data_IF_325838929307
#
_entry.id   IF_325838929307
#
_cell.length_a   1.000
_cell.length_b   1.000
_cell.length_c   1.000
_cell.angle_alpha   90.00
_cell.angle_beta   90.00
_cell.angle_gamma   90.00
#
_symmetry.space_group_name_H-M   'P 1'
#
loop_
_entity.id
_entity.type
_entity.pdbx_description
1 polymer ?
#
# COMPACT_ATOMS: atom_id res chain seq x y z
N UNK A 1 26.05 4.69 -6.55
CA UNK A 1 25.79 4.43 -5.69
C UNK A 1 26.23 3.05 -4.96
N UNK A 2 27.15 2.72 -4.09
CA UNK A 2 27.41 1.45 -3.32
C UNK A 2 27.06 1.28 -2.23
N UNK A 3 26.60 0.03 -2.06
CA UNK A 3 25.79 -0.46 -1.12
C UNK A 3 26.55 -1.44 -0.14
N UNK A 4 26.87 -1.38 0.97
CA UNK A 4 27.82 -2.22 1.80
C UNK A 4 26.83 -3.45 2.42
N UNK A 5 26.39 -4.78 2.10
CA UNK A 5 25.56 -5.38 3.09
C UNK A 5 26.88 -6.20 3.88
N UNK A 6 25.70 -6.40 5.03
CA UNK A 6 26.33 -7.10 6.47
C UNK A 6 25.58 -8.26 6.42
N UNK A 7 25.53 -9.31 6.08
CA UNK A 7 24.69 -10.33 6.88
C UNK A 7 25.52 -11.21 8.16
N UNK A 8 24.65 -11.02 9.54
CA UNK A 8 25.12 -11.30 10.68
C UNK A 8 24.26 -12.37 10.82
N UNK A 9 23.91 -13.41 12.15
CA UNK A 9 23.26 -13.65 12.91
C UNK A 9 22.23 -12.93 13.47
N UNK A 10 21.14 -13.34 12.97
CA UNK A 10 19.82 -12.13 13.47
C UNK A 10 19.50 -10.83 12.67
N UNK A 11 20.43 -10.67 12.02
CA UNK A 11 20.39 -9.17 10.67
C UNK A 11 20.92 -9.47 9.78
N UNK A 12 20.31 -8.56 8.63
CA UNK A 12 20.99 -7.74 7.74
C UNK A 12 20.27 -6.55 7.92
N UNK A 13 22.15 -5.84 7.30
CA UNK A 13 22.06 -4.11 7.46
C UNK A 13 22.39 -4.16 6.12
N UNK A 14 22.04 -2.80 5.31
CA UNK A 14 22.56 -1.83 4.19
C UNK A 14 22.88 -0.71 4.82
N UNK A 15 23.99 -0.89 3.97
CA UNK A 15 24.79 0.82 4.52
C UNK A 15 24.96 1.19 3.30
N UNK A 16 24.31 2.19 2.53
CA UNK A 16 24.80 3.71 1.21
C UNK A 16 25.70 4.44 1.49
N UNK A 17 26.28 4.22 0.71
CA UNK A 17 27.47 5.42 0.42
C UNK A 17 27.32 5.93 -0.99
N UNK A 18 26.83 7.24 -0.65
CA UNK A 18 26.83 7.90 -2.38
C UNK A 18 28.16 8.29 -2.80
N UNK A 19 27.99 8.13 -4.69
CA UNK A 19 29.39 8.30 -5.15
C UNK A 19 29.25 9.66 -5.23
N UNK A 20 30.11 10.66 -5.77
CA UNK A 20 30.72 12.10 -5.98
C UNK A 20 29.46 12.76 -6.83
N UNK A 21 28.83 11.70 -7.94
CA UNK A 21 27.84 12.20 -9.24
C UNK A 21 26.53 11.77 -8.47
N UNK A 22 26.33 11.52 -7.37
CA UNK A 22 24.91 11.74 -6.84
C UNK A 22 24.78 12.82 -5.70
N UNK A 23 24.16 13.51 -6.77
CA UNK A 23 23.12 14.54 -5.97
C UNK A 23 22.12 14.09 -4.75
N UNK A 24 22.17 14.47 -3.97
CA UNK A 24 21.03 14.47 -2.62
C UNK A 24 19.70 15.07 -3.13
N UNK A 25 19.86 16.27 -3.58
CA UNK A 25 19.03 17.29 -3.93
C UNK A 25 17.35 16.43 -5.04
N UNK A 26 17.12 15.15 -5.00
CA UNK A 26 15.62 14.68 -5.02
C UNK A 26 14.79 15.19 -4.20
N UNK A 27 12.92 15.46 -4.94
CA UNK A 27 12.28 15.25 -4.07
C UNK A 27 12.29 14.26 -2.41
N UNK A 28 13.09 13.51 -2.40
CA UNK A 28 13.42 12.68 -1.34
C UNK A 28 14.89 12.62 -0.51
N UNK A 29 15.50 13.12 0.84
CA UNK A 29 16.79 13.29 1.22
C UNK A 29 17.04 11.80 1.32
N UNK A 30 18.60 11.56 1.38
CA UNK A 30 18.80 10.54 1.56
C UNK A 30 18.87 10.74 3.63
N UNK A 31 18.71 10.25 4.33
CA UNK A 31 17.92 11.01 5.69
C UNK A 31 19.11 10.27 6.82
N UNK A 32 19.45 8.73 6.24
CA UNK A 32 20.35 8.02 7.20
C UNK A 32 20.89 7.19 5.98
N UNK A 33 22.26 6.84 6.36
CA UNK A 33 22.97 5.71 4.97
C UNK A 33 22.94 4.34 5.39
N UNK A 34 22.15 4.03 6.75
CA UNK A 34 21.87 2.42 6.72
C UNK A 34 20.73 2.21 7.51
N UNK A 35 19.92 1.21 6.48
CA UNK A 35 18.82 0.06 7.53
C UNK A 35 19.13 -1.21 7.94
N UNK A 36 18.80 -1.89 8.86
CA UNK A 36 18.44 -3.60 8.91
C UNK A 36 17.65 -3.77 9.04
N UNK A 37 17.75 -5.00 8.81
CA UNK A 37 16.54 -5.97 8.71
C UNK A 37 16.58 -7.16 9.89
N UNK A 38 16.12 -7.26 10.74
CA UNK A 38 15.93 -8.66 11.95
C UNK A 38 15.45 -9.85 11.34
N UNK A 39 16.13 -10.97 10.83
CA UNK A 39 15.46 -12.32 10.51
C UNK A 39 16.64 -13.52 10.83
N UNK A 40 15.66 -14.28 10.96
CA UNK A 40 16.42 -15.97 11.42
C UNK A 40 17.34 -16.38 10.39
N UNK A 41 17.39 -16.04 9.25
CA UNK A 41 18.44 -16.66 7.88
C UNK A 41 19.78 -16.42 8.77
N UNK A 42 20.48 -17.70 8.44
CA UNK A 42 21.83 -17.57 8.72
C UNK A 42 22.44 -16.93 7.61
N UNK A 43 23.72 -16.56 7.94
CA UNK A 43 24.56 -15.71 7.01
C UNK A 43 24.81 -16.92 6.05
N UNK A 44 24.90 -16.51 4.79
CA UNK A 44 25.59 -17.52 3.44
C UNK A 44 23.93 -18.63 3.29
N UNK A 45 22.86 -18.28 3.74
CA UNK A 45 21.51 -19.06 3.36
C UNK A 45 20.65 -18.03 2.59
N UNK A 46 21.41 -16.80 2.27
CA UNK A 46 20.33 -15.89 1.42
C UNK A 46 21.49 -15.61 -0.11
N UNK A 47 20.93 -16.05 -1.29
CA UNK A 47 21.31 -15.72 -2.06
C UNK A 47 21.93 -14.36 -2.38
N UNK A 48 23.17 -14.40 -3.17
CA UNK A 48 23.46 -13.02 -3.53
C UNK A 48 22.31 -12.23 -4.32
N UNK A 49 22.13 -12.39 -5.07
CA UNK A 49 21.37 -11.79 -6.14
C UNK A 49 20.22 -11.28 -5.55
N UNK A 50 19.60 -12.22 -4.23
CA UNK A 50 18.51 -11.48 -3.35
C UNK A 50 18.62 -10.17 -2.77
N UNK A 51 19.99 -10.44 -1.80
CA UNK A 51 20.90 -9.30 -1.23
C UNK A 51 21.01 -8.25 -2.18
N UNK A 52 21.25 -8.17 -3.32
CA UNK A 52 21.57 -7.54 -4.29
C UNK A 52 20.78 -6.52 -4.69
N UNK A 53 19.51 -7.02 -4.77
CA UNK A 53 18.04 -6.71 -5.24
C UNK A 53 17.66 -5.79 -3.84
N UNK A 54 17.70 -6.66 -2.53
CA UNK A 54 17.48 -5.79 -1.23
C UNK A 54 18.08 -4.75 -1.37
N UNK A 55 19.05 -4.93 -1.56
CA UNK A 55 19.81 -3.27 -1.40
C UNK A 55 20.03 -2.12 -2.02
N UNK A 56 19.35 -2.68 -3.91
CA UNK A 56 18.97 -2.07 -4.72
C UNK A 56 17.56 -1.41 -4.32
N UNK A 57 16.63 -2.09 -4.16
CA UNK A 57 15.12 -1.66 -3.60
C UNK A 57 15.70 -0.30 -2.28
N UNK A 58 16.14 -0.28 -1.75
CA UNK A 58 16.64 0.21 -0.06
C UNK A 58 17.42 1.17 -1.15
N UNK A 59 18.03 1.47 -2.00
CA UNK A 59 18.95 2.64 -2.59
C UNK A 59 18.07 3.17 -3.73
N UNK A 60 17.20 2.60 -4.04
CA UNK A 60 16.98 3.26 -5.56
C UNK A 60 16.38 4.28 -5.94
N UNK A 61 15.73 5.30 -5.07
CA UNK A 61 16.00 6.66 -4.79
C UNK A 61 17.15 7.26 -4.73
N UNK A 62 17.83 7.43 -4.92
CA UNK A 62 19.00 7.73 -5.44
C UNK A 62 20.39 7.34 -5.81
N UNK A 63 20.03 5.98 -6.77
CA UNK A 63 20.31 5.42 -7.90
C UNK A 63 20.35 6.57 -9.10
N UNK A 64 21.48 6.33 -9.55
CA UNK A 64 21.37 7.07 -11.00
C UNK A 64 21.48 6.64 -12.36
N UNK A 65 20.91 5.98 -13.47
CA UNK A 65 20.84 5.21 -14.60
C UNK A 65 22.08 5.54 -15.15
N UNK A 66 22.77 6.61 -15.18
CA UNK A 66 24.38 6.91 -15.62
C UNK A 66 25.32 6.57 -14.97
N UNK A 67 25.14 5.99 -14.03
CA UNK A 67 26.32 5.35 -13.05
C UNK A 67 25.78 3.74 -12.75
N UNK A 68 27.17 3.14 -12.43
CA UNK A 68 27.02 1.52 -12.00
C UNK A 68 26.23 2.00 -10.62
N UNK A 69 25.57 1.42 -10.65
CA UNK A 69 24.84 0.49 -9.02
C UNK A 69 25.86 -0.58 -8.75
N UNK A 70 26.85 -0.46 -7.54
CA UNK A 70 27.58 -1.28 -6.95
C UNK A 70 27.04 -1.99 -5.70
N UNK A 71 27.21 -3.04 -5.23
CA UNK A 71 27.55 -4.19 -3.51
C UNK A 71 28.30 -4.56 -3.84
N UNK A 72 28.36 -4.71 -2.02
CA UNK A 72 29.58 -5.13 -2.05
C UNK A 72 29.58 -7.13 -1.99
N UNK A 73 28.73 -7.45 -2.46
CA UNK A 73 27.93 -8.99 -2.69
C UNK A 73 27.79 -9.16 -4.25
N UNK A 74 28.44 -10.22 -5.11
CA UNK A 74 28.28 -9.80 -6.50
C UNK A 74 26.99 -10.90 -7.50
N UNK A 75 26.51 -10.04 -8.12
CA UNK A 75 25.02 -10.28 -8.82
C UNK A 75 25.58 -11.53 -10.16
N UNK A 76 24.79 -12.43 -9.94
CA UNK A 76 24.56 -13.06 -10.72
C UNK A 76 24.96 -12.66 -12.59
N UNK A 77 25.06 -13.09 -13.54
CA UNK A 77 25.13 -12.74 -14.71
C UNK A 77 23.89 -12.35 -14.92
N UNK A 78 22.87 -13.26 -15.31
CA UNK A 78 21.35 -13.45 -15.43
C UNK A 78 20.32 -12.40 -14.67
N UNK A 79 20.95 -11.78 -13.33
CA UNK A 79 20.65 -10.72 -12.63
C UNK A 79 20.96 -9.64 -13.23
N UNK A 80 22.12 -9.70 -13.37
CA UNK A 80 23.07 -8.39 -13.90
C UNK A 80 21.77 -7.94 -15.34
N UNK A 81 21.43 -8.87 -16.46
CA UNK A 81 21.06 -8.63 -17.51
C UNK A 81 19.86 -8.48 -17.37
N UNK A 82 19.18 -8.37 -16.29
CA UNK A 82 17.45 -8.40 -16.25
C UNK A 82 17.82 -6.76 -15.44
N UNK A 83 18.50 -6.45 -14.59
CA UNK A 83 18.54 -5.39 -14.04
C UNK A 83 19.18 -4.36 -15.20
N UNK A 84 19.77 -4.44 -16.47
CA UNK A 84 20.25 -3.74 -17.22
C UNK A 84 18.73 -3.63 -18.46
N UNK A 85 18.30 -4.95 -18.71
CA UNK A 85 16.84 -4.55 -19.60
C UNK A 85 15.64 -3.88 -19.08
N UNK A 86 15.60 -4.24 -17.54
CA UNK A 86 14.28 -3.67 -17.09
C UNK A 86 14.60 -2.62 -16.59
N UNK A 87 15.40 -2.01 -15.01
CA UNK A 87 15.30 -0.60 -14.88
C UNK A 87 16.20 0.37 -15.33
N UNK A 88 17.16 -0.15 -16.39
CA UNK A 88 17.74 0.33 -17.24
C UNK A 88 19.26 0.47 -16.74
N UNK A 89 19.61 0.05 -15.64
CA UNK A 89 20.57 0.14 -14.60
C UNK A 89 21.81 -0.92 -14.92
N UNK A 90 22.74 -0.44 -14.47
CA UNK A 90 23.93 -1.37 -14.73
C UNK A 90 24.72 -1.44 -13.39
N UNK A 91 24.78 -3.10 -12.63
CA UNK A 91 25.71 -3.48 -11.97
C UNK A 91 26.76 -4.06 -11.95
N UNK A 92 28.19 -3.05 -11.26
CA UNK A 92 29.47 -3.26 -11.76
C UNK A 92 29.88 -4.22 -11.15
N UNK A 93 29.61 -5.25 -9.58
CA UNK A 93 30.22 -6.28 -9.60
C UNK A 93 29.30 -7.27 -9.65
N UNK A 94 29.38 -8.28 -10.83
CA UNK A 94 28.84 -9.64 -11.41
C UNK A 94 30.13 -10.29 -11.36
N UNK A 95 29.50 -11.57 -10.80
CA UNK A 95 30.26 -12.55 -10.21
C UNK A 95 30.22 -14.28 -11.17
N UNK A 96 30.65 -14.69 -10.75
CA UNK A 96 30.83 -15.96 -11.50
C UNK A 96 29.93 -16.87 -10.76
N UNK A 97 29.25 -16.95 -10.09
CA UNK A 97 27.93 -17.57 -9.39
C UNK A 97 26.81 -17.72 -10.39
N UNK A 98 26.10 -18.90 -10.24
CA UNK A 98 25.02 -19.28 -10.62
C UNK A 98 23.66 -18.33 -10.31
N UNK A 99 22.65 -17.92 -11.27
CA UNK A 99 21.63 -17.51 -11.11
C UNK A 99 20.78 -18.26 -9.81
N UNK A 100 19.61 -17.90 -8.90
CA UNK A 100 19.06 -18.21 -8.22
C UNK A 100 18.08 -19.41 -8.37
N UNK A 101 18.21 -20.63 -8.16
CA UNK A 101 17.05 -21.54 -8.69
C UNK A 101 15.73 -21.36 -8.23
N UNK A 102 14.82 -21.38 -9.22
CA UNK A 102 13.63 -21.55 -8.64
C UNK A 102 12.60 -22.63 -8.40
N UNK A 103 12.26 -22.96 -7.23
CA UNK A 103 11.98 -24.14 -6.54
C UNK A 103 10.98 -24.55 -7.38
N UNK A 104 11.09 -25.85 -7.47
CA UNK A 104 9.88 -26.74 -8.23
C UNK A 104 8.57 -26.69 -7.66
N UNK A 105 9.07 -27.12 -6.41
CA UNK A 105 7.98 -27.46 -5.31
C UNK A 105 7.87 -26.14 -4.33
N UNK A 106 7.77 -25.19 -4.52
CA UNK A 106 8.19 -23.74 -4.13
C UNK A 106 6.11 -23.54 -3.32
N UNK A 107 6.70 -22.64 -2.56
CA UNK A 107 5.31 -22.19 -2.25
C UNK A 107 5.27 -20.16 -2.42
N UNK A 108 4.32 -19.77 -2.84
CA UNK A 108 4.25 -18.19 -3.25
C UNK A 108 4.43 -17.59 -1.73
N UNK A 109 5.20 -16.14 -1.46
CA UNK A 109 5.43 -15.48 -0.61
C UNK A 109 4.48 -14.21 -0.67
N UNK A 110 3.68 -13.77 0.01
CA UNK A 110 3.20 -12.55 0.22
C UNK A 110 3.73 -11.25 1.16
N UNK A 111 3.69 -10.36 0.43
CA UNK A 111 4.19 -8.89 1.04
C UNK A 111 2.75 -8.39 1.92
N UNK A 112 2.68 -8.77 2.81
CA UNK A 112 1.65 -8.54 3.86
C UNK A 112 1.35 -7.24 5.00
N UNK A 113 0.85 -6.04 4.21
CA UNK A 113 0.53 -5.34 4.99
C UNK A 113 -0.60 -5.22 6.43
N UNK A 114 -1.80 -6.16 6.42
CA UNK A 114 -2.74 -5.87 7.42
C UNK A 114 -3.64 -5.37 6.98
N UNK A 115 -3.90 -4.69 5.94
CA UNK A 115 -4.86 -4.33 4.90
C UNK A 115 -5.61 -4.96 4.37
N UNK A 116 -6.88 -4.50 4.34
CA UNK A 116 -7.99 -5.03 3.16
C UNK A 116 -7.53 -5.57 2.25
N UNK A 117 -6.81 -5.18 1.71
CA UNK A 117 -6.32 -5.93 -0.18
C UNK A 117 -5.48 -6.84 0.11
N UNK A 118 -4.66 -6.82 0.74
CA UNK A 118 -3.69 -7.76 1.27
C UNK A 118 -4.02 -9.25 2.01
N UNK A 119 -5.28 -8.79 2.97
CA UNK A 119 -6.30 -10.32 3.53
C UNK A 119 -6.61 -10.70 2.65
N UNK A 120 -7.29 -9.86 1.60
CA UNK A 120 -8.01 -10.76 0.64
C UNK A 120 -7.19 -10.98 -0.17
N UNK A 121 -6.09 -10.84 -0.69
CA UNK A 121 -5.35 -11.38 -1.50
C UNK A 121 -4.70 -12.81 -1.01
N UNK A 122 -4.57 -12.71 0.26
CA UNK A 122 -4.31 -13.84 1.11
C UNK A 122 -5.12 -15.21 1.19
N UNK A 123 -6.51 -14.80 0.97
CA UNK A 123 -7.61 -15.51 1.00
C UNK A 123 -7.86 -16.32 -0.19
N UNK A 124 -7.63 -15.76 -1.41
CA UNK A 124 -7.89 -16.05 -2.74
C UNK A 124 -6.08 -16.92 -3.40
N UNK A 125 -5.61 -17.23 -2.19
CA UNK A 125 -4.07 -17.81 -2.35
C UNK A 125 -4.12 -19.12 -1.65
N UNK A 126 -3.00 -19.83 -2.19
CA UNK A 126 -3.24 -21.40 -1.80
C UNK A 126 -2.54 -21.26 0.19
N UNK A 127 -3.34 -22.22 0.62
CA UNK A 127 -2.89 -22.41 2.20
C UNK A 127 -1.44 -22.55 2.61
N UNK A 128 -0.48 -23.25 1.80
CA UNK A 128 1.33 -22.97 2.09
C UNK A 128 1.59 -21.31 1.82
N UNK A 129 0.95 -20.68 1.45
CA UNK A 129 1.36 -19.13 0.99
C UNK A 129 1.90 -18.47 2.21
N UNK A 130 3.30 -17.98 2.17
CA UNK A 130 4.38 -17.50 3.26
C UNK A 130 3.98 -16.29 3.68
N UNK A 131 3.22 -15.34 4.53
CA UNK A 131 3.16 -13.79 5.06
C UNK A 131 4.34 -13.44 5.51
N UNK A 132 4.90 -12.46 4.58
CA UNK A 132 6.05 -11.32 5.31
C UNK A 132 5.45 -10.05 5.78
N UNK A 133 5.42 -9.64 6.87
CA UNK A 133 5.13 -8.31 7.42
C UNK A 133 6.15 -7.34 7.91
N UNK A 134 6.76 -6.47 7.15
CA UNK A 134 7.49 -5.66 7.62
C UNK A 134 7.15 -4.70 8.80
N UNK A 135 7.54 -4.57 9.57
CA UNK A 135 7.44 -4.40 11.07
C UNK A 135 8.62 -3.29 11.32
N UNK A 136 7.67 -2.04 11.32
CA UNK A 136 8.27 -0.80 11.28
C UNK A 136 9.14 -0.49 12.76
N UNK A 137 10.47 -0.14 12.95
CA UNK A 137 11.27 0.13 14.13
C UNK A 137 12.00 1.60 13.53
N UNK A 138 12.17 2.12 14.63
CA UNK A 138 12.00 3.43 15.55
C UNK A 138 13.65 3.38 15.77
N UNK A 139 14.88 3.44 14.57
CA UNK A 139 16.03 3.71 15.25
C UNK A 139 16.52 4.31 16.46
N UNK A 140 17.26 4.16 17.39
CA UNK A 140 17.60 4.75 18.43
C UNK A 140 17.95 6.18 18.46
N UNK A 141 17.68 7.19 19.00
CA UNK A 141 18.07 8.98 18.69
C UNK A 141 17.09 9.24 17.58
N UNK A 142 16.24 8.83 16.87
CA UNK A 142 15.34 9.19 15.88
C UNK A 142 14.57 10.25 16.91
N UNK A 143 14.33 11.41 15.95
CA UNK A 143 13.23 12.56 16.81
C UNK A 143 12.16 12.87 15.21
N UNK A 144 12.20 12.08 14.37
CA UNK A 144 11.12 12.71 13.08
C UNK A 144 10.36 11.71 13.72
N UNK A 145 9.07 12.40 14.15
CA UNK A 145 7.90 12.02 14.12
C UNK A 145 7.03 11.46 12.94
N UNK A 146 6.33 9.92 13.42
CA UNK A 146 5.41 9.61 12.72
C UNK A 146 4.21 10.04 13.10
N UNK A 147 2.93 9.46 12.43
CA UNK A 147 1.52 9.34 12.59
C UNK A 147 1.51 8.03 12.49
N UNK A 148 1.90 7.21 11.76
CA UNK A 148 1.73 5.70 12.18
C UNK A 148 2.14 4.66 13.59
N UNK A 149 1.31 3.92 13.99
CA UNK A 149 1.29 3.12 15.01
C UNK A 149 0.98 1.47 14.23
N UNK A 150 2.25 0.64 15.00
CA UNK A 150 2.50 -0.64 14.28
C UNK A 150 1.67 -1.26 14.81
N UNK A 151 1.33 -1.62 15.81
CA UNK A 151 0.42 -2.61 16.82
C UNK A 151 -0.60 -3.03 16.25
N UNK A 152 -1.31 -2.38 15.58
CA UNK A 152 -2.62 -2.75 14.87
C UNK A 152 -2.00 -4.24 13.78
N UNK A 153 -1.32 -3.33 12.48
CA UNK A 153 -0.60 -4.47 12.19
C UNK A 153 0.07 -5.61 12.74
N UNK A 154 0.92 -5.58 14.23
CA UNK A 154 1.13 -6.50 14.60
C UNK A 154 -0.05 -7.55 15.24
N UNK A 155 -0.75 -7.36 15.92
CA UNK A 155 -2.29 -8.21 16.09
C UNK A 155 -2.96 -8.69 14.89
N UNK A 156 -2.90 -7.79 13.19
CA UNK A 156 -3.62 -8.75 12.72
C UNK A 156 -2.46 -9.74 11.79
N UNK A 157 -1.12 -9.95 12.02
CA UNK A 157 0.26 -11.09 12.17
C UNK A 157 -0.20 -11.86 13.40
N UNK A 158 -0.92 -11.98 14.62
CA UNK A 158 -1.34 -12.75 15.69
C UNK A 158 -2.70 -13.53 14.94
N UNK A 159 -3.27 -12.80 14.71
CA UNK A 159 -4.95 -13.51 13.82
C UNK A 159 -4.41 -14.63 12.88
N UNK A 160 -3.53 -14.18 12.09
CA UNK A 160 -3.34 -14.80 10.74
C UNK A 160 -2.70 -16.13 11.80
N UNK A 161 -1.92 -16.36 12.53
CA UNK A 161 -1.21 -17.11 13.28
C UNK A 161 -2.46 -18.41 13.75
N UNK A 162 -3.54 -17.33 14.55
CA UNK A 162 -4.46 -17.86 15.13
C UNK A 162 -5.33 -19.09 13.85
N UNK A 163 -5.48 -18.45 12.82
CA UNK A 163 -6.30 -18.95 11.66
C UNK A 163 -5.05 -20.48 11.09
N UNK A 164 -4.24 -20.44 11.77
CA UNK A 164 -3.26 -21.32 11.26
C UNK A 164 -2.59 -20.51 9.98
N UNK A 165 -2.78 -19.20 9.62
CA UNK A 165 -1.72 -19.14 8.46
C UNK A 165 -0.36 -18.59 8.70
N UNK A 166 0.82 -18.95 8.02
CA UNK A 166 1.94 -18.55 8.62
C UNK A 166 2.67 -17.33 8.05
N UNK A 167 3.02 -16.50 9.02
CA UNK A 167 3.36 -14.97 8.83
C UNK A 167 4.71 -14.57 9.61
N UNK A 168 6.14 -14.28 8.99
CA UNK A 168 7.13 -14.05 9.17
C UNK A 168 7.22 -12.41 9.58
N UNK A 169 7.52 -11.96 10.62
CA UNK A 169 7.55 -10.27 10.94
C UNK A 169 8.72 -10.12 11.05
N UNK A 170 9.08 -9.25 10.49
CA UNK A 170 10.57 -8.45 9.98
C UNK A 170 10.56 -7.28 10.22
N UNK A 171 11.36 -6.76 11.56
CA UNK A 171 11.58 -5.57 12.16
C UNK A 171 12.99 -4.80 11.42
N UNK A 172 12.14 -3.87 10.38
CA UNK A 172 12.77 -2.96 9.72
C UNK A 172 12.87 -0.97 10.18
N UNK A 173 14.08 -0.65 10.10
CA UNK A 173 13.98 0.68 10.32
C UNK A 173 14.26 1.28 8.91
N UNK A 174 13.87 0.85 8.19
CA UNK A 174 14.36 0.86 6.24
C UNK A 174 13.44 2.45 5.81
N UNK A 175 12.40 2.66 6.34
CA UNK A 175 11.72 3.66 5.98
C UNK A 175 12.30 5.24 6.42
N UNK A 176 13.42 4.82 7.54
CA UNK A 176 14.26 6.07 8.28
C UNK A 176 15.88 6.38 7.30
N UNK A 177 15.89 5.47 5.86
CA UNK A 177 16.42 5.80 4.99
C UNK A 177 16.33 7.24 3.99
N UNK A 178 14.98 7.71 4.54
CA UNK A 178 14.47 8.76 3.54
C UNK A 178 13.77 9.93 4.01
N UNK A 179 13.66 11.15 3.74
CA UNK A 179 13.07 12.27 4.41
C UNK A 179 12.25 12.97 3.67
N UNK A 180 11.08 13.06 3.61
CA UNK A 180 10.46 12.69 4.72
C UNK A 180 9.95 10.99 4.98
N UNK A 181 10.12 10.50 6.18
CA UNK A 181 10.36 9.15 6.42
C UNK A 181 8.83 8.18 5.75
N UNK A 182 9.62 7.02 5.23
CA UNK A 182 8.31 6.27 4.62
C UNK A 182 8.97 5.55 3.21
N UNK A 183 8.71 4.44 2.26
CA UNK A 183 9.21 3.53 1.90
C UNK A 183 10.39 3.89 1.02
N UNK A 184 11.58 3.48 0.90
CA UNK A 184 12.44 4.43 -0.03
C UNK A 184 11.74 4.07 -1.73
N UNK A 185 11.08 2.99 -1.81
CA UNK A 185 10.58 2.22 -2.92
C UNK A 185 9.70 1.55 -2.95
N UNK A 186 8.36 1.50 -3.78
CA UNK A 186 7.53 0.92 -3.04
C UNK A 186 7.46 -0.73 -3.53
N UNK A 187 8.58 -1.28 -3.90
CA UNK A 187 8.78 -3.02 -3.44
C UNK A 187 9.89 -2.96 -1.94
N UNK A 188 10.36 -1.88 -1.47
CA UNK A 188 11.21 -2.00 -0.23
C UNK A 188 10.26 -2.91 0.62
N UNK A 189 8.74 -3.31 0.35
CA UNK A 189 8.00 -4.21 1.17
C UNK A 189 8.29 -5.44 0.62
N UNK A 190 8.89 -5.50 -0.20
CA UNK A 190 9.39 -6.99 -0.60
C UNK A 190 10.75 -7.70 -0.34
N UNK A 191 11.81 -6.88 0.53
CA UNK A 191 12.57 -7.43 0.90
C UNK A 191 13.09 -7.89 2.34
N UNK A 192 11.76 -8.19 3.36
CA UNK A 192 11.28 -9.47 4.26
C UNK A 192 11.33 -10.66 3.43
N UNK A 193 10.68 -10.63 2.08
CA UNK A 193 10.01 -11.94 1.89
C UNK A 193 11.41 -12.35 0.60
N UNK A 194 12.11 -11.64 0.11
CA UNK A 194 13.47 -11.48 -0.49
C UNK A 194 14.56 -12.73 0.01
N UNK A 195 14.55 -11.70 1.45
CA UNK A 195 15.71 -12.47 2.49
C UNK A 195 15.23 -13.67 3.18
N UNK A 196 13.74 -14.08 2.67
CA UNK A 196 13.41 -15.59 3.09
C UNK A 196 13.04 -16.45 2.29
N UNK A 197 13.98 -16.17 1.08
CA UNK A 197 13.12 -16.92 -0.24
C UNK A 197 13.65 -18.32 -0.27
N UNK A 198 14.82 -18.49 -0.18
CA UNK A 198 15.45 -19.90 0.00
C UNK A 198 15.47 -20.73 0.87
N UNK A 199 15.18 -20.05 2.40
CA UNK A 199 15.16 -21.09 3.30
C UNK A 199 13.54 -21.67 3.23
N UNK A 200 12.74 -20.46 3.00
CA UNK A 200 11.32 -20.88 2.64
C UNK A 200 10.54 -21.47 1.73
N UNK A 201 11.77 -21.88 0.73
CA UNK A 201 11.44 -22.50 -0.85
C UNK A 201 10.11 -21.32 -1.70
N UNK A 202 10.64 -20.21 -1.53
CA UNK A 202 9.69 -19.12 -2.20
C UNK A 202 9.97 -19.49 -3.80
N UNK A 203 8.47 -19.28 -4.90
CA UNK A 203 8.45 -19.42 -6.43
C UNK A 203 7.75 -18.46 -6.53
N UNK A 204 7.34 -17.78 -6.17
CA UNK A 204 6.53 -16.51 -6.52
C UNK A 204 6.54 -14.96 -5.51
N UNK A 205 6.49 -13.73 -5.62
CA UNK A 205 6.70 -12.68 -5.10
C UNK A 205 5.11 -11.95 -4.93
N UNK A 206 4.21 -11.59 -4.39
CA UNK A 206 2.67 -11.55 -3.94
C UNK A 206 2.51 -9.70 -3.72
N UNK A 207 1.54 -9.51 -3.79
CA UNK A 207 0.70 -8.37 -3.35
C UNK A 207 -0.74 -8.23 -3.21
N UNK A 208 -0.93 -7.68 -1.97
CA UNK A 208 -2.50 -7.06 -2.13
C UNK A 208 -2.86 -5.77 -3.19
N UNK A 209 -2.83 -5.75 -4.28
CA UNK A 209 -2.61 -4.52 -4.98
C UNK A 209 -4.55 -4.68 -5.76
N UNK A 210 -5.36 -3.55 -5.93
CA UNK A 210 -6.60 -4.27 -6.38
C UNK A 210 -6.69 -3.17 -7.63
N UNK A 211 -7.52 -3.73 -8.84
CA UNK A 211 -8.12 -3.29 -9.87
C UNK A 211 -7.44 -1.56 -9.85
N UNK A 212 -8.14 -0.80 -8.94
CA UNK A 212 -7.84 0.94 -8.64
C UNK A 212 -6.28 1.00 -9.32
N UNK A 213 -5.64 0.23 -8.20
CA UNK A 213 -4.14 0.49 -8.14
C UNK A 213 -3.27 0.09 -8.96
N UNK A 214 -3.91 -1.11 -9.44
CA UNK A 214 -3.14 -1.80 -10.55
C UNK A 214 -3.46 -1.32 -11.94
N UNK A 215 -4.36 -0.87 -12.22
CA UNK A 215 -4.69 -0.13 -13.81
C UNK A 215 -5.11 0.97 -13.78
N UNK A 216 -4.48 1.39 -12.64
CA UNK A 216 -4.77 3.39 -12.76
C UNK A 216 -5.62 3.72 -12.37
N UNK A 217 -7.06 3.15 -12.10
CA UNK A 217 -8.23 3.91 -12.26
C UNK A 217 -8.04 5.26 -10.62
N UNK A 218 -7.51 4.79 -9.59
CA UNK A 218 -7.31 5.52 -9.23
C UNK A 218 -6.70 6.93 -8.58
N UNK A 219 -5.93 6.92 -10.44
CA UNK A 219 -5.78 8.21 -10.68
C UNK A 219 -6.69 9.12 -12.21
N UNK A 220 -7.93 8.41 -12.01
CA UNK A 220 -8.91 8.98 -12.85
C UNK A 220 -8.57 8.58 -14.23
N UNK A 221 -7.84 7.55 -14.89
CA UNK A 221 -7.78 7.18 -15.91
C UNK A 221 -7.28 5.65 -15.87
N UNK A 222 -7.46 4.65 -17.03
CA UNK A 222 -7.08 3.28 -17.06
C UNK A 222 -5.53 3.69 -18.07
N UNK A 223 -4.98 2.51 -17.24
CA UNK A 223 -3.59 1.72 -17.69
C UNK A 223 -3.57 0.38 -17.95
N UNK A 224 -3.42 0.29 -19.13
CA UNK A 224 -2.58 -1.28 -18.90
C UNK A 224 -1.69 -1.69 -17.77
N UNK A 225 -1.83 -2.67 -16.79
CA UNK A 225 -1.03 -3.11 -15.98
C UNK A 225 0.35 -3.89 -16.37
N UNK A 226 -0.33 -4.76 -17.52
CA UNK A 226 0.86 -5.38 -18.65
C UNK A 226 2.24 -4.07 -18.81
N UNK A 227 1.74 -3.31 -19.25
CA UNK A 227 2.39 -2.45 -19.77
C UNK A 227 3.02 -1.13 -18.94
N UNK A 228 2.56 -1.78 -17.02
CA UNK A 228 3.34 -0.69 -16.38
C UNK A 228 4.26 -0.26 -16.49
N UNK A 229 5.03 0.41 -15.57
CA UNK A 229 6.30 0.26 -15.29
C UNK A 229 6.67 -0.36 -14.51
N UNK A 230 6.01 -0.98 -13.36
CA UNK A 230 6.13 -1.96 -12.49
C UNK A 230 6.16 -3.39 -12.90
N UNK A 231 5.74 -3.79 -13.91
CA UNK A 231 5.67 -4.86 -14.66
C UNK A 231 6.94 -5.11 -16.19
N UNK A 232 7.08 -3.82 -16.58
CA UNK A 232 8.25 -3.64 -17.35
C UNK A 232 9.79 -3.63 -16.85
N UNK A 233 9.99 -3.30 -15.97
CA UNK A 233 11.33 -2.76 -15.35
C UNK A 233 11.12 -3.59 -14.48
N UNK A 234 10.49 -4.16 -13.23
CA UNK A 234 10.51 -5.13 -12.42
C UNK A 234 9.96 -6.22 -12.30
N UNK A 235 9.04 -6.90 -12.95
CA UNK A 235 8.81 -8.31 -13.94
C UNK A 235 10.26 -9.04 -14.32
N UNK A 236 10.67 -8.56 -14.97
CA UNK A 236 12.10 -9.31 -15.64
C UNK A 236 13.10 -9.27 -14.52
N UNK A 237 13.72 -8.57 -13.84
CA UNK A 237 14.39 -9.01 -12.11
C UNK A 237 13.69 -9.97 -11.53
N UNK A 238 12.66 -9.27 -10.70
CA UNK A 238 12.05 -10.97 -9.99
C UNK A 238 12.07 -12.09 -10.59
N UNK A 239 11.02 -12.22 -12.11
CA UNK A 239 11.84 -13.49 -12.82
C UNK A 239 12.82 -13.89 -12.51
N UNK A 240 14.02 -13.19 -12.73
CA UNK A 240 15.41 -14.07 -12.87
C UNK A 240 15.87 -14.54 -11.26
N UNK A 241 15.01 -13.85 -10.33
CA UNK A 241 15.38 -14.33 -8.87
C UNK A 241 14.38 -16.02 -8.82
N UNK A 242 13.87 -16.27 -9.88
CA UNK A 242 12.60 -17.41 -9.93
C UNK A 242 11.42 -17.04 -9.11
N UNK A 243 11.26 -15.80 -8.71
CA UNK A 243 10.36 -14.92 -8.27
C UNK A 243 8.93 -14.15 -8.95
N UNK A 244 8.49 -14.96 -10.05
CA UNK A 244 7.35 -14.04 -10.69
C UNK A 244 6.55 -13.66 -9.86
N UNK A 245 6.16 -12.14 -10.68
CA UNK A 245 4.94 -11.48 -9.66
C UNK A 245 3.91 -12.16 -9.23
N UNK A 246 3.33 -12.02 -8.56
CA UNK A 246 1.43 -12.82 -8.40
C UNK A 246 0.60 -11.26 -8.02
N UNK A 247 -0.06 -10.88 -8.34
CA UNK A 247 -1.01 -9.91 -7.95
C UNK A 247 -2.60 -10.68 -7.74
N UNK A 248 -3.22 -11.66 -6.74
CA UNK A 248 -4.21 -12.20 -6.93
C UNK A 248 -5.67 -11.13 -6.93
N UNK A 249 -5.23 -10.23 -6.33
CA UNK A 249 -6.23 -8.97 -6.59
C UNK A 249 -6.15 -7.87 -7.52
N UNK A 250 -5.63 -8.55 -8.87
CA UNK A 250 -4.95 -7.22 -9.43
C UNK A 250 -6.34 -6.77 -10.45
N UNK A 251 -7.37 -7.88 -10.59
CA UNK A 251 -8.16 -8.00 -11.80
C UNK A 251 -9.83 -7.88 -10.28
N UNK A 252 -9.86 -7.47 -9.46
CA UNK A 252 -11.06 -7.15 -8.54
C UNK A 252 -10.86 -5.53 -7.90
N UNK A 253 -11.75 -5.51 -7.77
CA UNK A 253 -11.86 -3.60 -6.78
C UNK A 253 -11.39 -3.86 -5.35
N UNK A 254 -11.34 -2.80 -5.04
CA UNK A 254 -11.64 -2.28 -3.36
C UNK A 254 -13.04 -3.03 -3.17
N UNK A 255 -14.05 -2.65 -3.68
CA UNK A 255 -15.82 -2.81 -3.12
C UNK A 255 -15.43 -4.67 -3.02
N UNK A 256 -14.72 -5.35 -4.13
CA UNK A 256 -14.92 -6.70 -4.21
C UNK A 256 -13.85 -7.10 -2.91
N UNK A 257 -12.40 -6.83 -2.67
CA UNK A 257 -11.83 -6.96 -1.55
C UNK A 257 -12.17 -6.32 -0.21
N UNK A 258 -13.11 -5.63 -0.03
CA UNK A 258 -13.65 -5.33 0.71
C UNK A 258 -14.76 -6.58 1.30
N UNK A 259 -15.34 -6.98 0.13
CA UNK A 259 -16.75 -8.14 0.36
C UNK A 259 -15.82 -9.51 0.92
N UNK A 260 -14.65 -10.03 0.19
CA UNK A 260 -13.83 -10.99 0.98
C UNK A 260 -13.76 -11.34 2.13
N UNK A 261 -13.08 -9.62 2.60
CA UNK A 261 -12.38 -10.03 3.98
C UNK A 261 -14.19 -9.37 4.97
N UNK A 262 -15.27 -9.55 4.15
CA UNK A 262 -16.50 -9.47 5.27
C UNK A 262 -17.08 -10.98 5.24
N UNK A 263 -17.00 -11.80 4.13
CA UNK A 263 -17.31 -12.93 4.45
C UNK A 263 -16.62 -13.59 4.70
N UNK A 264 -14.92 -13.82 4.95
CA UNK A 264 -14.17 -14.78 5.43
C UNK A 264 -14.10 -14.48 6.37
N UNK A 265 -13.43 -15.06 7.63
CA UNK A 265 -12.80 -15.37 8.68
C UNK A 265 -11.55 -14.67 8.68
N UNK A 266 -11.00 -14.74 8.00
CA UNK A 266 -9.44 -14.35 8.17
C UNK A 266 -9.38 -12.45 8.12
N UNK A 267 -10.56 -12.33 7.68
CA UNK A 267 -11.34 -10.68 7.44
C UNK A 267 -11.06 -9.79 8.99
N UNK A 268 -10.96 -11.08 10.13
CA UNK A 268 -10.62 -10.60 11.43
C UNK A 268 -9.58 -9.60 11.77
N UNK A 269 -8.19 -10.50 10.85
CA UNK A 269 -7.19 -9.19 10.51
C UNK A 269 -6.96 -8.26 9.67
N UNK A 270 -7.86 -7.66 9.03
CA UNK A 270 -7.67 -6.40 8.21
C UNK A 270 -8.13 -5.30 9.31
N UNK A 271 -7.26 -4.44 8.66
CA UNK A 271 -7.59 -3.10 9.26
C UNK A 271 -6.16 -2.32 8.17
N UNK A 272 -7.01 -1.39 7.00
CA UNK A 272 -6.50 -0.33 6.77
C UNK A 272 -5.47 0.87 7.14
N UNK A 273 -6.13 1.20 8.41
CA UNK A 273 -5.15 2.20 8.87
C UNK A 273 -4.49 2.13 9.69
N UNK A 274 -3.46 2.24 9.56
CA UNK A 274 -2.02 2.64 9.72
C UNK A 274 -1.61 3.61 11.42
N UNK A 275 -2.83 4.17 11.97
CA UNK A 275 -2.77 5.01 13.03
C UNK A 275 -3.84 4.84 13.71
N UNK A 276 -4.46 3.96 13.67
CA UNK A 276 -5.52 2.94 14.63
C UNK A 276 -4.52 2.10 16.09
N UNK A 277 -4.57 2.08 17.34
CA UNK A 277 -3.79 1.85 18.29
C UNK A 277 -4.14 0.62 18.58
N UNK A 278 -4.80 -0.55 17.66
CA UNK A 278 -5.57 -1.11 18.26
C UNK A 278 -6.00 -1.73 16.58
N UNK A 279 -5.65 -3.22 16.54
CA UNK A 279 -6.88 -3.75 15.55
C UNK A 279 -7.90 -3.57 15.70
N UNK A 280 -9.27 -3.18 15.36
CA UNK A 280 -10.61 -3.28 15.06
C UNK A 280 -10.94 -1.90 15.54
N UNK A 281 -9.45 -0.93 15.63
CA UNK A 281 -9.83 0.28 16.67
C UNK A 281 -9.35 1.66 15.36
N UNK A 282 -9.54 1.54 14.06
CA UNK A 282 -8.91 2.58 13.21
C UNK A 282 -9.59 3.69 13.89
N UNK A 283 -8.27 4.85 13.19
CA UNK A 283 -8.25 6.33 14.35
C UNK A 283 -9.40 7.05 13.60
N UNK A 284 -10.55 6.97 12.52
CA UNK A 284 -11.78 7.43 12.17
C UNK A 284 -11.46 8.90 11.64
N UNK A 285 -10.55 9.19 11.27
CA UNK A 285 -10.56 10.21 10.76
C UNK A 285 -9.60 10.39 9.85
N UNK A 286 -8.66 9.44 9.12
CA UNK A 286 -7.96 10.16 7.96
C UNK A 286 -8.10 9.61 6.59
N UNK A 287 -7.91 9.67 5.50
CA UNK A 287 -9.03 9.41 4.15
C UNK A 287 -9.23 7.53 3.67
N UNK A 288 -7.92 7.09 4.48
CA UNK A 288 -8.55 5.73 4.11
C UNK A 288 -9.27 5.19 4.91
N UNK A 289 -9.30 5.71 6.80
CA UNK A 289 -10.44 5.58 7.35
C UNK A 289 -12.18 5.99 6.61
N UNK A 290 -12.20 6.89 6.15
CA UNK A 290 -13.58 7.55 5.69
C UNK A 290 -13.92 6.67 4.86
N UNK A 291 -13.08 6.49 3.33
CA UNK A 291 -13.32 5.49 2.52
C UNK A 291 -13.62 3.91 2.63
N UNK A 292 -13.11 3.67 4.00
CA UNK A 292 -12.82 2.00 4.19
C UNK A 292 -14.06 1.75 5.05
N UNK A 293 -14.69 3.18 5.56
CA UNK A 293 -16.34 3.07 6.27
C UNK A 293 -17.08 3.10 5.35
N UNK A 294 -17.29 4.11 4.12
CA UNK A 294 -18.11 3.55 3.45
C UNK A 294 -18.14 2.36 2.72
N UNK A 295 -16.97 2.15 2.06
CA UNK A 295 -17.08 0.52 1.56
C UNK A 295 -17.89 -0.60 1.98
N UNK A 296 -17.07 -0.06 3.92
CA UNK A 296 -17.96 -1.82 4.54
C UNK A 296 -19.30 -1.52 4.55
N UNK A 297 -19.95 -0.18 4.60
CA UNK A 297 -21.32 -0.61 4.67
C UNK A 297 -21.66 -0.53 3.32
N UNK A 298 -21.12 0.15 1.85
CA UNK A 298 -21.59 -0.81 0.47
C UNK A 298 -21.27 -1.95 0.64
N UNK A 299 -21.13 -2.67 1.37
CA UNK A 299 -20.73 -4.61 1.28
C UNK A 299 -21.91 -4.99 2.38
N UNK A 300 -22.00 -4.37 3.41
CA UNK A 300 -22.89 -5.06 4.17
C UNK A 300 -24.03 -4.18 4.16
N UNK A 301 -24.53 -3.21 3.44
CA UNK A 301 -25.86 -2.91 3.80
C UNK A 301 -26.26 -1.82 4.82
N UNK A 302 -24.97 -2.10 6.17
CA UNK A 302 -25.49 -0.88 7.24
C UNK A 302 -24.56 0.31 7.34
N UNK A 303 -25.31 1.41 7.06
CA UNK A 303 -24.60 2.48 7.03
C UNK A 303 -25.21 3.35 8.38
N UNK A 304 -23.62 4.07 8.67
CA UNK A 304 -23.44 5.39 9.49
C UNK A 304 -24.71 6.03 9.39
N UNK A 305 -25.07 6.83 10.20
CA UNK A 305 -26.04 8.15 10.36
C UNK A 305 -25.18 9.09 9.48
N UNK A 306 -26.37 9.76 8.99
CA UNK A 306 -25.71 10.85 7.83
C UNK A 306 -24.43 11.94 8.49
N UNK A 307 -24.98 12.10 9.44
CA UNK A 307 -24.22 13.46 10.17
C UNK A 307 -22.71 12.59 10.51
N UNK A 308 -22.43 11.12 11.23
CA UNK A 308 -21.67 10.82 11.46
C UNK A 308 -20.53 10.30 9.85
N UNK A 309 -21.19 10.04 8.76
CA UNK A 309 -20.25 10.21 7.74
C UNK A 309 -20.16 11.27 7.14
N UNK A 310 -20.79 12.68 7.33
CA UNK A 310 -19.99 13.95 7.31
C UNK A 310 -19.04 14.18 7.77
N UNK A 311 -19.40 13.89 9.52
CA UNK A 311 -18.05 14.59 10.50
C UNK A 311 -16.42 14.04 10.08
N UNK A 312 -17.17 12.63 9.47
CA UNK A 312 -15.47 11.69 8.84
C UNK A 312 -14.99 12.90 7.65
N UNK A 313 -15.74 12.78 6.82
CA UNK A 313 -15.08 13.57 5.70
C UNK A 313 -14.62 14.90 5.70
N UNK A 314 -15.32 15.82 6.93
CA UNK A 314 -14.42 16.99 7.25
C UNK A 314 -13.26 17.31 7.61
N UNK A 315 -12.99 16.01 7.71
CA UNK A 315 -11.43 16.67 8.64
C UNK A 315 -10.50 16.58 8.05
N UNK A 316 -9.59 17.63 7.78
CA UNK A 316 -8.69 18.30 7.32
C UNK A 316 -7.72 17.50 6.11
N UNK A 317 -7.51 16.45 6.41
CA UNK A 317 -6.93 15.21 5.03
C UNK A 317 -8.10 14.67 4.37
N UNK A 318 -9.26 14.24 5.17
CA UNK A 318 -10.18 13.77 4.32
C UNK A 318 -11.09 14.52 3.15
N UNK A 319 -10.99 15.68 3.24
CA UNK A 319 -11.48 16.88 2.56
C UNK A 319 -10.84 17.00 1.38
N UNK A 320 -9.34 17.19 1.93
CA UNK A 320 -8.35 17.29 0.22
C UNK A 320 -8.57 16.09 -0.59
N UNK A 321 -8.65 14.84 -0.07
CA UNK A 321 -9.12 14.32 -0.92
C UNK A 321 -10.42 14.15 -1.67
N UNK A 322 -11.32 14.70 -1.14
CA UNK A 322 -12.91 14.97 -1.78
C UNK A 322 -12.66 16.02 -2.85
N UNK A 323 -12.17 17.18 -2.74
CA UNK A 323 -11.71 18.17 -3.67
C UNK A 323 -10.53 18.40 -4.71
N UNK A 324 -9.90 16.97 -4.69
CA UNK A 324 -8.73 16.88 -5.59
C UNK A 324 -9.56 16.27 -7.02
N UNK A 325 -8.54 16.70 -8.02
CA UNK A 325 -8.76 16.09 -9.42
C UNK A 325 -8.44 15.70 -10.39
N UNK A 326 -8.37 14.29 -10.80
CA UNK A 326 -10.03 13.70 -9.84
C UNK A 326 -9.67 13.05 -8.38
N UNK A 327 -10.67 12.82 -7.80
CA UNK A 327 -10.48 12.28 -6.14
C UNK A 327 -9.97 10.86 -6.53
N UNK A 328 -8.90 10.89 -5.52
CA UNK A 328 -8.61 9.96 -5.42
C UNK A 328 -9.21 8.26 -4.84
N UNK A 329 -9.04 7.33 -6.36
CA UNK A 329 -10.05 6.28 -6.12
C UNK A 329 -11.54 6.32 -5.75
N UNK A 330 -11.76 7.46 -6.93
CA UNK A 330 -12.99 8.52 -7.63
C UNK A 330 -14.06 6.55 -7.86
N UNK A 331 -13.40 5.58 -8.53
CA UNK A 331 -14.74 4.76 -8.89
C UNK A 331 -15.33 3.94 -7.72
N UNK A 332 -14.88 3.66 -6.92
CA UNK A 332 -15.26 2.66 -5.50
C UNK A 332 -15.85 4.14 -4.53
N UNK A 333 -15.39 5.12 -4.63
CA UNK A 333 -15.86 6.35 -3.84
C UNK A 333 -17.63 6.61 -4.68
N UNK A 334 -17.25 6.75 -5.79
CA UNK A 334 -18.52 7.31 -6.27
C UNK A 334 -19.74 5.96 -6.06
N UNK A 335 -19.64 4.25 -6.62
CA UNK A 335 -20.37 3.15 -6.23
C UNK A 335 -20.89 3.61 -5.14
N UNK A 336 -20.18 3.76 -4.19
CA UNK A 336 -20.50 3.60 -2.56
C UNK A 336 -21.46 4.36 -2.46
N UNK A 337 -21.32 5.91 -2.63
CA UNK A 337 -22.27 6.97 -2.57
C UNK A 337 -23.46 7.05 -3.21
N UNK A 338 -23.44 6.41 -4.02
CA UNK A 338 -24.62 6.15 -5.42
C UNK A 338 -25.45 4.96 -4.50
N UNK A 339 -24.80 4.24 -3.92
CA UNK A 339 -25.45 3.04 -3.11
C UNK A 339 -26.36 3.64 -1.83
N UNK A 340 -25.48 4.36 -0.93
CA UNK A 340 -25.81 5.03 0.06
C UNK A 340 -27.11 5.56 -0.03
N UNK A 341 -27.21 6.83 -1.53
CA UNK A 341 -27.95 7.27 -1.79
C UNK A 341 -29.28 6.78 -1.83
N UNK A 342 -29.28 5.60 -3.04
CA UNK A 342 -30.03 4.73 -2.92
C UNK A 342 -30.92 4.23 -2.16
N UNK A 343 -30.77 3.73 -1.00
CA UNK A 343 -31.21 2.58 0.37
C UNK A 343 -31.04 3.92 1.27
N UNK A 344 -31.58 5.65 0.87
CA UNK A 344 -32.44 6.15 1.48
C UNK A 344 -31.21 7.41 2.36
N UNK A 345 -30.45 7.26 1.83
CA UNK A 345 -29.08 8.00 2.77
C UNK A 345 -29.43 9.56 2.06
N UNK A 346 -29.25 10.62 3.46
CA UNK A 346 -29.96 11.63 3.15
C UNK A 346 -28.42 12.77 3.30
N UNK A 347 -27.56 12.66 3.28
CA UNK A 347 -26.31 13.36 3.61
C UNK A 347 -25.90 14.37 2.52
N UNK A 348 -25.94 15.69 2.90
CA UNK A 348 -26.18 16.98 1.73
C UNK A 348 -24.11 16.83 1.19
N UNK A 349 -23.27 16.29 2.11
CA UNK A 349 -21.98 16.24 1.32
C UNK A 349 -22.04 15.00 0.69
N UNK A 350 -22.84 13.58 0.91
CA UNK A 350 -22.46 12.94 -0.25
C UNK A 350 -23.11 13.46 -1.37
N UNK A 351 -24.28 13.35 -1.55
CA UNK A 351 -24.92 14.27 -2.44
C UNK A 351 -24.15 15.26 -3.47
N UNK A 352 -23.53 15.59 -3.30
CA UNK A 352 -22.37 16.97 -4.02
C UNK A 352 -21.34 15.73 -4.10
N UNK A 353 -20.74 15.32 -3.55
CA UNK A 353 -19.53 14.07 -3.70
C UNK A 353 -20.48 13.20 -5.30
N UNK A 354 -21.62 13.00 -5.29
CA UNK A 354 -21.96 12.11 -5.83
C UNK A 354 -22.53 12.80 -7.42
N UNK A 355 -22.86 14.28 -7.15
CA UNK A 355 -22.71 15.27 -8.44
C UNK A 355 -21.44 14.98 -9.09
N UNK A 356 -20.40 15.03 -8.34
CA UNK A 356 -19.12 15.34 -8.61
C UNK A 356 -18.59 14.48 -9.50
N UNK A 357 -18.61 13.00 -9.40
CA UNK A 357 -18.40 12.32 -9.57
C UNK A 357 -18.66 11.69 -10.92
N UNK A 358 -20.28 12.00 -11.31
CA UNK A 358 -21.36 11.65 -12.18
C UNK A 358 -22.30 10.43 -11.59
N UNK A 359 -23.00 10.39 -12.96
CA UNK A 359 -23.69 8.76 -12.89
C UNK A 359 -22.92 7.55 -12.19
N UNK A 360 -23.16 6.95 -11.78
CA UNK A 360 -23.11 5.20 -11.09
C UNK A 360 -23.51 4.31 -12.37
N UNK A 361 -22.72 3.79 -13.40
CA UNK A 361 -22.93 2.85 -14.21
C UNK A 361 -21.50 1.90 -13.85
N UNK A 362 -21.05 1.71 -12.79
CA UNK A 362 -19.89 0.64 -12.29
C UNK A 362 -20.33 -0.09 -11.52
N UNK A 363 -21.34 -1.00 -12.31
CA UNK A 363 -21.86 -2.54 -12.10
C UNK A 363 -20.80 -3.50 -11.91
N UNK A 364 -19.47 -2.86 -13.29
CA UNK A 364 -18.82 -3.77 -12.86
C UNK A 364 -17.63 -3.69 -12.04
N UNK A 365 -17.35 -3.00 -11.17
CA UNK A 365 -16.71 -2.94 -9.69
C UNK A 365 -17.12 -3.96 -8.72
N UNK A 366 -18.37 -4.74 -8.96
CA UNK A 366 -18.76 -6.22 -8.13
C UNK A 366 -18.49 -7.59 -8.88
N UNK A 367 -17.62 -7.14 -9.89
CA UNK A 367 -17.16 -8.36 -11.16
C UNK A 367 -15.49 -8.54 -11.00
N UNK A 368 -14.87 -9.68 -11.59
CA UNK A 368 -13.79 -9.83 -12.10
C UNK A 368 -13.36 -9.14 -13.57
N UNK A 369 -12.56 -8.51 -13.48
CA UNK A 369 -11.71 -8.21 -14.77
C UNK A 369 -10.91 -9.45 -15.14
N UNK A 370 -11.23 -10.40 -16.19
CA UNK A 370 -10.51 -11.54 -16.69
C UNK A 370 -9.05 -11.25 -17.32
N UNK A 371 -8.50 -10.22 -18.23
CA UNK A 371 -7.36 -9.98 -18.86
C UNK A 371 -6.42 -9.63 -17.19
N UNK A 372 -6.78 -9.67 -16.15
CA UNK A 372 -5.24 -9.66 -14.64
C UNK A 372 -5.63 -10.75 -14.49
N UNK A 373 -6.07 -11.62 -14.21
CA UNK A 373 -5.53 -12.75 -14.06
C UNK A 373 -4.64 -13.41 -15.31
N UNK A 374 -4.90 -13.43 -16.52
CA UNK A 374 -3.97 -13.68 -17.24
C UNK A 374 -2.27 -13.67 -16.92
N UNK A 375 -2.32 -12.76 -15.94
CA UNK A 375 -0.55 -12.05 -15.55
C UNK A 375 -0.71 -12.80 -14.31
N UNK A 376 -1.35 -13.46 -13.41
CA UNK A 376 -0.87 -14.64 -12.69
C UNK A 376 0.08 -15.44 -13.20
N UNK A 377 0.63 -16.14 -12.04
CA UNK A 377 1.60 -17.17 -12.48
C UNK A 377 1.11 -18.41 -12.95
N UNK A 378 1.24 -19.14 -13.94
CA UNK A 378 0.52 -20.24 -14.51
C UNK A 378 0.42 -21.11 -13.66
N UNK A 379 1.28 -21.73 -12.79
CA UNK A 379 1.07 -22.33 -11.33
C UNK A 379 0.09 -22.67 -10.46
N UNK A 380 -0.09 -21.00 -10.66
CA UNK A 380 -1.06 -20.39 -9.59
C UNK A 380 -2.39 -20.22 -10.05
N UNK A 381 -2.72 -19.56 -11.49
CA UNK A 381 -3.86 -19.01 -12.13
C UNK A 381 -5.05 -19.98 -11.71
N UNK A 382 -5.14 -21.28 -12.41
CA UNK A 382 -6.62 -21.93 -11.79
C UNK A 382 -6.63 -21.54 -10.85
N UNK A 383 -6.37 -21.88 -9.52
CA UNK A 383 -7.04 -21.71 -8.30
C UNK A 383 -7.48 -20.78 -7.64
N UNK A 384 -6.47 -19.66 -7.78
CA UNK A 384 -6.38 -18.50 -7.56
C UNK A 384 -8.01 -17.94 -8.59
N UNK A 385 -8.04 -17.87 -9.68
CA UNK A 385 -9.06 -17.84 -10.65
C UNK A 385 -10.88 -18.15 -9.92
N UNK A 386 -10.15 -19.40 -10.01
CA UNK A 386 -11.53 -20.27 -9.07
C UNK A 386 -12.30 -19.62 -7.70
N UNK A 387 -11.29 -19.30 -6.88
CA UNK A 387 -11.15 -18.62 -5.67
C UNK A 387 -12.02 -17.24 -6.22
N UNK A 388 -11.10 -16.63 -6.69
CA UNK A 388 -11.88 -14.72 -7.31
C UNK A 388 -13.64 -15.12 -7.87
N UNK A 389 -13.64 -15.95 -8.58
CA UNK A 389 -15.11 -15.80 -8.92
C UNK A 389 -16.11 -16.62 -8.16
N UNK A 390 -15.64 -17.07 -7.46
CA UNK A 390 -16.77 -17.36 -6.05
C UNK A 390 -17.02 -15.98 -5.07
N UNK A 391 -16.54 -15.38 -5.26
CA UNK A 391 -16.75 -13.63 -4.65
C UNK A 391 -17.30 -12.58 -6.25
N UNK A 392 -16.28 -12.90 -6.94
CA UNK A 392 -16.79 -11.74 -8.07
C UNK A 392 -16.99 -12.39 -9.60
N UNK A 393 -18.29 -12.92 -10.04
CA UNK A 393 -18.50 -13.47 -11.39
C UNK A 393 -17.53 -12.56 -12.17
N UNK A 394 -17.21 -12.97 -13.57
CA UNK A 394 -16.45 -12.65 -14.50
C UNK A 394 -17.11 -11.88 -15.09
N UNK A 395 -16.67 -10.11 -15.52
CA UNK A 395 -16.89 -9.44 -16.72
C UNK A 395 -17.61 -9.35 -18.11
N UNK A 396 -18.60 -9.07 -18.56
CA UNK A 396 -18.49 -9.17 -19.68
C UNK A 396 -17.69 -8.24 -20.60
N UNK A 397 -17.56 -8.81 -22.03
CA UNK A 397 -16.72 -8.00 -22.89
C UNK A 397 -16.67 -6.37 -22.64
N UNK A 398 -18.58 -6.11 -22.55
CA UNK A 398 -18.65 -4.54 -22.56
C UNK A 398 -18.09 -3.88 -21.36
N UNK A 399 -18.30 -4.66 -20.24
CA UNK A 399 -17.81 -4.15 -18.83
C UNK A 399 -16.35 -4.15 -18.48
N UNK A 400 -15.87 -4.87 -19.34
CA UNK A 400 -14.13 -4.54 -19.52
C UNK A 400 -13.69 -3.88 -20.15
N UNK A 401 -14.70 -2.97 -21.42
CA UNK A 401 -14.63 -2.18 -22.74
C UNK A 401 -14.76 -0.77 -21.41
N UNK A 402 -15.80 -1.17 -20.82
CA UNK A 402 -15.86 0.37 -19.84
C UNK A 402 -14.67 0.26 -19.18
N UNK A 403 -14.03 -0.81 -18.28
CA UNK A 403 -12.87 -0.26 -17.46
C UNK A 403 -11.35 0.08 -18.27
N UNK A 404 -11.21 0.08 -19.00
CA UNK A 404 -10.64 0.09 -20.47
C UNK A 404 -10.80 1.22 -20.86
N UNK A 405 -11.88 2.24 -21.16
CA UNK A 405 -12.45 3.21 -21.46
C UNK A 405 -12.70 4.22 -20.58
N UNK A 406 -12.46 3.82 -18.95
CA UNK A 406 -12.42 4.87 -17.91
C UNK A 406 -11.22 6.09 -17.89
N UNK A 407 -11.97 7.00 -18.44
CA UNK A 407 -11.09 8.41 -18.09
C UNK A 407 -12.17 9.17 -17.70
N UNK A 408 -11.80 9.62 -16.32
CA UNK A 408 -12.65 11.44 -15.99
C UNK A 408 -11.12 11.86 -15.76
N UNK A 409 -10.52 12.48 -16.29
CA UNK A 409 -9.24 13.45 -16.42
C UNK A 409 -9.92 14.66 -17.17
N UNK A 410 -10.71 14.62 -18.15
CA UNK A 410 -11.37 14.80 -19.48
C UNK A 410 -12.12 15.91 -18.67
N UNK A 411 -12.11 17.57 -19.77
CA UNK A 411 -12.85 18.62 -19.23
C UNK A 411 -14.36 17.82 -19.15
N UNK A 412 -15.24 18.45 -17.79
CA UNK A 412 -16.85 18.06 -17.54
C UNK A 412 -16.99 19.45 -16.59
N UNK A 413 -18.38 20.23 -17.62
CA UNK A 413 -18.73 21.41 -16.87
C UNK A 413 -19.74 20.72 -15.61
N UNK A 414 -20.34 19.69 -16.17
CA UNK A 414 -21.30 19.21 -15.10
C UNK A 414 -20.31 18.92 -13.44
N UNK A 415 -18.84 18.52 -14.17
CA UNK A 415 -18.18 18.05 -12.61
C UNK A 415 -17.44 19.52 -12.34
N UNK A 416 -17.26 20.50 -13.05
CA UNK A 416 -16.61 21.76 -12.28
C UNK A 416 -17.47 22.66 -11.65
N UNK A 417 -18.93 22.51 -12.41
CA UNK A 417 -20.48 23.20 -11.22
C UNK A 417 -20.13 22.21 -9.95
N UNK A 418 -20.17 21.16 -10.06
CA UNK A 418 -20.40 20.37 -9.13
C UNK A 418 -18.96 20.35 -7.68
N UNK A 419 -18.12 20.52 -8.50
CA UNK A 419 -16.37 21.01 -7.73
C UNK A 419 -16.98 22.39 -6.77
N UNK A 420 -17.29 23.45 -7.19
CA UNK A 420 -17.86 24.72 -6.71
C UNK A 420 -18.56 24.64 -5.71
N UNK A 421 -19.84 23.66 -5.98
CA UNK A 421 -20.54 23.46 -4.66
C UNK A 421 -20.01 22.53 -3.56
N UNK A 422 -19.28 21.62 -3.91
CA UNK A 422 -18.60 20.88 -3.16
C UNK A 422 -17.37 21.65 -1.92
N UNK A 423 -16.91 22.42 -2.81
CA UNK A 423 -16.13 23.77 -1.69
C UNK A 423 -17.00 24.75 -0.79
N UNK A 424 -18.06 25.54 -1.46
CA UNK A 424 -18.87 26.43 -0.74
C UNK A 424 -18.87 25.14 0.76
N UNK A 425 -19.77 24.03 0.67
CA UNK A 425 -20.22 23.74 1.32
C UNK A 425 -18.65 22.99 2.34
N UNK A 426 -17.87 22.86 1.74
CA UNK A 426 -16.64 22.30 3.02
C UNK A 426 -16.08 23.90 3.29
N UNK A 427 -16.17 24.92 2.78
CA UNK A 427 -16.12 26.28 3.38
C UNK A 427 -16.92 26.68 4.79
N UNK A 428 -18.22 26.66 4.36
CA UNK A 428 -19.56 26.40 5.52
C UNK A 428 -18.85 25.42 6.64
N UNK A 429 -18.54 24.63 6.28
CA UNK A 429 -18.44 23.05 7.56
C UNK A 429 -17.15 23.20 7.72
N UNK A 430 -16.13 23.95 8.13
CA UNK A 430 -14.38 23.67 8.11
C UNK A 430 -14.57 22.01 9.09
N UNK A 431 -12.98 21.71 9.34
CA UNK A 431 -12.60 20.69 10.06
C UNK A 431 -12.59 20.82 11.25
N UNK A 432 -13.13 19.64 11.95
CA UNK A 432 -13.05 19.37 12.97
C UNK A 432 -11.73 19.98 14.02
N UNK A 433 -10.49 19.71 13.61
CA UNK A 433 -9.18 20.15 14.21
C UNK A 433 -8.86 21.47 14.47
N UNK A 434 -9.30 22.52 13.60
CA UNK A 434 -9.83 23.67 13.65
C UNK A 434 -10.55 23.90 14.91
N UNK A 435 -11.68 23.35 15.23
CA UNK A 435 -12.67 23.65 16.47
C UNK A 435 -11.95 22.78 17.66
N UNK A 436 -11.16 22.05 17.60
CA UNK A 436 -10.40 21.25 18.77
C UNK A 436 -9.06 22.07 19.05
N UNK A 437 -8.41 22.94 17.98
CA UNK A 437 -7.59 23.38 18.58
C UNK A 437 -7.93 24.70 18.87
N UNK A 438 -8.59 25.62 18.46
CA UNK A 438 -9.43 26.58 19.42
C UNK A 438 -9.96 26.13 20.63
N UNK A 439 -10.79 25.29 20.94
CA UNK A 439 -11.28 24.85 22.39
C UNK A 439 -10.11 24.61 23.36
N UNK A 440 -9.03 23.66 22.43
CA UNK A 440 -7.99 23.76 23.93
C UNK A 440 -6.90 24.65 23.68
N UNK A 441 -6.54 25.73 23.10
CA UNK A 441 -6.32 27.26 23.08
C UNK A 441 -7.18 27.41 24.05
N UNK A 442 -8.32 27.95 24.25
CA UNK A 442 -9.40 28.20 24.99
C UNK A 442 -9.04 27.99 26.78
N UNK A 443 -9.16 26.72 26.21
CA UNK A 443 -8.91 26.14 27.74
C UNK A 443 -7.61 25.99 28.24
N UNK A 444 -6.49 26.50 27.64
CA UNK A 444 -5.23 26.42 28.18
C UNK A 444 -4.95 27.74 28.75
N UNK A 445 -5.74 28.76 27.93
CA UNK A 445 -6.10 30.76 28.26
C UNK A 445 -6.57 31.07 29.62
N UNK A 446 -7.67 29.96 29.75
CA UNK A 446 -8.60 29.91 30.70
C UNK A 446 -7.80 29.36 31.96
N UNK A 447 -7.27 28.31 31.93
CA UNK A 447 -6.20 27.86 32.96
C UNK A 447 -5.20 28.70 32.99
N UNK A 448 -4.45 29.42 32.11
CA UNK A 448 -3.35 30.50 32.53
C UNK A 448 -3.94 31.62 33.93
N UNK A 449 -5.34 32.46 33.04
CA UNK A 449 -5.74 32.93 33.85
C UNK A 449 -6.32 32.48 35.36
N UNK A 450 -6.98 31.07 35.47
CA UNK A 450 -7.28 30.62 36.94
C UNK A 450 -5.81 30.58 37.68
N UNK A 451 -4.38 29.89 36.92
CA UNK A 451 -3.77 29.82 37.43
C UNK A 451 -3.45 31.51 38.47
N UNK A 452 -3.17 32.19 37.23
CA UNK A 452 -2.94 33.77 37.92
C UNK A 452 -3.92 34.40 39.38
N UNK A 453 -4.67 33.98 39.06
CA UNK A 453 -5.83 34.02 40.14
C UNK A 453 -5.50 33.49 41.63
N UNK A 454 -4.85 32.41 41.66
CA UNK A 454 -4.12 31.74 42.54
C UNK A 454 -3.34 31.95 43.13
N UNK A 455 -2.46 32.64 42.28
CA UNK A 455 -0.86 32.71 43.36
C UNK A 455 -0.85 34.66 43.01
N UNK A 456 -1.97 35.26 43.41
CA UNK A 456 -2.12 36.78 43.46
C UNK A 456 -2.74 36.55 44.91
N UNK A 457 -1.55 37.77 45.91
CA UNK A 457 -1.33 37.28 47.63
C UNK A 457 -2.65 37.94 47.97
N UNK A 458 -3.31 37.35 49.02
CA UNK A 458 -4.51 37.97 49.60
C UNK A 458 -3.77 39.46 49.98
N UNK A 459 -4.16 40.21 50.19
CA UNK A 459 -4.27 41.60 50.18
C UNK A 459 -4.85 41.99 51.47
#
# INVERSE_FOLDING_TARGET
MHVEVEHTPGRVTFTLEPGAAERTGRRVELARRSASFVLEVPPGQVHPDLLVVGALLCARPWVQRSTPFSCSVPASRELADAVRSGPRLRLAHVGEGSPRPAPQDGSPGLCFSGGTDSVAALVLMPGTTQSYHLSRQTPEGERRATMMDGRAALQSCEVLRRHGRPVTVVPSDVEYLRNPTGFPHDLTTAVPLLLHADVHRLDAVAWGAPLEATYRLQRGRYRDYAQSPFVAEWGPVLAALGLPVCVPVAGVSEVVTSAIVHHDPLGEAAQSCVRGPRLGRPCGRCPKCTRKTLLAATVSGRWPGDRALERQWRDREARQHLLAEPMKVEPVLAHGVHRYLAQGGRSDLLRLVAAKAGPDPRDWLVRSYEPALQLLPERYRPAITEEVHRFAPPMSADEEAAVRAYDVTLPDDRRAAAQVELERWMAAHPPRDRVRRAWNRARREVRARLGRRRSAPAR
#
